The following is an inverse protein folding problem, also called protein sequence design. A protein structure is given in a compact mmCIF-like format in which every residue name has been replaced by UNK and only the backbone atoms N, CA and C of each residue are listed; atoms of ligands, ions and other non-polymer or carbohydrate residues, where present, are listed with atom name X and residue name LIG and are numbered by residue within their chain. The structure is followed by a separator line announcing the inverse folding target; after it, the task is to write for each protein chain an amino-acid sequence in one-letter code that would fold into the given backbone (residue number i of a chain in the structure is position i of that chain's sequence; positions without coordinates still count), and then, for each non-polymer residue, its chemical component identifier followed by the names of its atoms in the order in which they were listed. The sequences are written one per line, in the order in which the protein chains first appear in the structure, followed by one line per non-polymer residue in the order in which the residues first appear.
data_IF_865372144663
#
_entry.id   IF_865372144663
#
_cell.length_a   1.000
_cell.length_b   1.000
_cell.length_c   1.000
_cell.angle_alpha   90.00
_cell.angle_beta   90.00
_cell.angle_gamma   90.00
#
_symmetry.space_group_name_H-M   'P 1'
#
loop_
_entity.id
_entity.type
_entity.pdbx_description
1 polymer ?
#
# COMPACT_ATOMS: atom_id res chain seq x y z
N UNK A 1 -3.74 -16.39 -12.21
CA UNK A 1 -4.43 -16.27 -10.75
C UNK A 1 -4.57 -14.67 -10.57
N UNK A 2 -5.78 -15.06 -9.53
CA UNK A 2 -6.73 -13.55 -9.15
C UNK A 2 -5.15 -12.54 -8.37
N UNK A 3 -6.67 -11.70 -8.06
CA UNK A 3 -5.41 -10.38 -7.63
C UNK A 3 -5.36 -10.63 -5.80
N UNK A 4 -6.41 -11.92 -5.37
CA UNK A 4 -6.41 -12.70 -4.06
C UNK A 4 -4.96 -13.13 -3.57
N UNK A 5 -4.79 -14.17 -4.78
CA UNK A 5 -3.55 -14.65 -4.78
C UNK A 5 -2.31 -14.05 -4.45
N UNK A 6 -2.10 -12.65 -5.02
CA UNK A 6 -1.12 -12.44 -4.88
C UNK A 6 -1.16 -11.12 -3.31
N UNK A 7 -2.33 -11.01 -3.03
CA UNK A 7 -2.36 -10.57 -1.28
C UNK A 7 -2.29 -11.88 -0.59
N UNK A 8 -3.06 -12.76 -0.59
CA UNK A 8 -2.65 -13.69 0.16
C UNK A 8 -1.19 -14.63 0.13
N UNK A 9 -0.67 -15.06 -0.77
CA UNK A 9 0.24 -15.78 -1.16
C UNK A 9 1.51 -14.87 -1.29
N UNK A 10 1.36 -13.41 -1.89
CA UNK A 10 2.84 -13.20 -2.01
C UNK A 10 3.08 -12.20 -0.81
N UNK A 11 1.79 -10.89 -0.32
CA UNK A 11 1.94 -10.17 0.68
C UNK A 11 1.82 -10.84 2.24
N UNK A 12 0.83 -11.56 2.43
CA UNK A 12 0.29 -12.07 3.90
C UNK A 12 1.08 -13.42 4.38
N UNK A 13 1.64 -14.36 3.06
CA UNK A 13 2.52 -15.22 3.03
C UNK A 13 3.58 -14.86 3.55
N UNK A 14 4.05 -14.01 3.42
CA UNK A 14 5.18 -13.30 3.33
C UNK A 14 5.83 -13.04 4.86
N UNK A 15 4.91 -12.90 5.96
CA UNK A 15 4.49 -12.58 7.57
C UNK A 15 5.35 -11.29 8.05
N UNK A 16 5.58 -10.72 6.86
CA UNK A 16 6.77 -9.16 6.78
C UNK A 16 5.23 -8.15 6.88
N UNK A 17 3.73 -8.06 6.44
CA UNK A 17 2.96 -7.40 6.05
C UNK A 17 1.63 -8.17 7.26
N UNK A 18 0.99 -7.24 7.67
CA UNK A 18 -0.49 -7.45 8.59
C UNK A 18 -1.58 -7.50 7.98
N UNK A 19 -1.29 -6.67 6.93
CA UNK A 19 -2.89 -5.93 5.98
C UNK A 19 -2.11 -5.61 4.96
N UNK A 20 -3.07 -6.01 3.63
CA UNK A 20 -2.81 -5.58 2.19
C UNK A 20 -3.97 -5.46 1.04
N UNK A 21 -3.77 -4.43 0.47
CA UNK A 21 -4.85 -4.51 -0.55
C UNK A 21 -4.19 -4.34 -1.88
N UNK A 22 -4.89 -4.49 -3.20
CA UNK A 22 -4.79 -3.69 -4.45
C UNK A 22 -5.73 -3.17 -5.12
N UNK A 23 -5.69 -2.02 -5.19
CA UNK A 23 -6.21 -1.07 -5.95
C UNK A 23 -5.81 -0.71 -7.59
N UNK A 24 -6.61 -0.17 -8.45
CA UNK A 24 -6.86 0.45 -8.98
C UNK A 24 -6.31 1.97 -9.53
N UNK A 25 -5.54 2.68 -10.13
CA UNK A 25 -5.48 3.99 -9.99
C UNK A 25 -6.88 4.73 -9.92
N UNK A 26 -8.19 4.29 -10.21
CA UNK A 26 -9.63 4.73 -10.64
C UNK A 26 -10.02 4.68 -8.98
N UNK A 27 -8.72 3.84 -7.60
CA UNK A 27 -9.44 3.59 -6.38
C UNK A 27 -10.63 2.52 -6.25
N UNK A 28 -10.66 1.61 -7.66
CA UNK A 28 -11.08 0.90 -7.38
C UNK A 28 -10.41 -1.02 -6.71
N UNK A 29 -10.59 -1.24 -5.74
CA UNK A 29 -10.05 -2.40 -5.14
C UNK A 29 -10.12 -3.61 -5.39
N UNK A 30 -9.58 -4.30 -6.36
CA UNK A 30 -9.14 -5.49 -7.17
C UNK A 30 -8.80 -6.36 -6.00
N UNK A 31 -8.22 -6.42 -5.23
CA UNK A 31 -8.25 -7.73 -3.77
C UNK A 31 -7.96 -6.79 -2.68
N UNK A 32 -8.10 -7.47 -1.48
CA UNK A 32 -7.66 -7.01 0.05
C UNK A 32 -7.56 -8.12 0.90
N UNK A 33 -6.80 -7.82 1.86
CA UNK A 33 -6.66 -9.15 2.77
C UNK A 33 -7.98 -8.78 3.97
N UNK A 34 -8.45 -10.28 5.03
CA UNK A 34 -9.55 -10.23 5.77
C UNK A 34 -9.34 -8.94 6.80
N UNK A 35 -10.37 -8.26 6.85
CA UNK A 35 -10.56 -7.24 8.02
C UNK A 35 -9.54 -5.91 8.26
N UNK A 36 -9.40 -5.27 6.07
CA UNK A 36 -8.65 -4.33 5.77
C UNK A 36 -9.93 -3.67 5.07
N UNK A 37 -10.86 -2.63 5.53
CA UNK A 37 -12.26 -1.79 4.89
C UNK A 37 -11.18 -0.47 4.17
N UNK A 38 -10.78 -0.59 3.46
CA UNK A 38 -10.14 0.70 2.58
C UNK A 38 -11.51 1.06 1.73
N UNK A 39 -12.17 2.36 1.30
CA UNK A 39 -12.38 3.37 0.80
C UNK A 39 -12.12 3.11 -0.62
N UNK A 40 -12.96 3.41 -2.03
CA UNK A 40 -12.13 3.78 -3.06
C UNK A 40 -11.80 5.23 -2.68
N UNK A 41 -12.09 5.84 -2.08
CA UNK A 41 -12.14 7.82 -1.67
C UNK A 41 -11.30 7.77 -1.10
N UNK A 42 -10.67 6.98 -0.18
CA UNK A 42 -8.99 6.58 0.30
C UNK A 42 -8.15 6.37 -0.75
N UNK A 43 -8.21 5.42 -1.61
CA UNK A 43 -7.56 4.81 -2.90
C UNK A 43 -7.09 5.90 -3.52
N UNK A 44 -8.10 6.41 -3.73
CA UNK A 44 -8.57 7.62 -5.46
C UNK A 44 -7.63 8.60 -4.71
N UNK A 45 -7.52 9.46 -3.04
CA UNK A 45 -6.88 10.32 -2.59
C UNK A 45 -5.34 9.63 -2.78
N UNK A 46 -4.94 8.44 -1.89
CA UNK A 46 -3.86 7.48 -1.94
C UNK A 46 -2.95 7.98 -3.33
N UNK A 47 -3.54 7.46 -4.64
CA UNK A 47 -3.39 7.40 -5.74
C UNK A 47 -3.08 8.79 -5.99
N UNK A 48 -4.00 9.80 -5.91
CA UNK A 48 -3.64 11.09 -6.40
C UNK A 48 -2.12 11.81 -5.26
N UNK A 49 -2.36 11.29 -4.21
CA UNK A 49 -0.67 11.63 -3.79
C UNK A 49 0.29 11.37 -3.59
N UNK A 50 0.46 10.28 -4.90
CA UNK A 50 1.74 10.28 -5.26
C UNK A 50 2.59 10.91 -6.40
N UNK A 51 0.76 12.01 -6.75
CA UNK A 51 1.45 13.21 -7.58
C UNK A 51 2.15 14.63 -7.06
N UNK A 52 1.09 14.46 -5.75
CA UNK A 52 1.19 15.85 -4.58
C UNK A 52 1.93 15.01 -3.67
N UNK A 53 2.76 15.21 -3.06
CA UNK A 53 3.90 14.26 -2.19
C UNK A 53 3.27 15.43 -0.80
N UNK A 54 3.71 16.92 -1.36
CA UNK A 54 3.75 17.91 -0.30
C UNK A 54 2.55 17.89 0.11
N UNK A 55 1.51 17.45 0.03
CA UNK A 55 0.13 17.62 0.72
C UNK A 55 -0.15 16.12 1.34
N UNK A 56 0.33 15.31 1.32
CA UNK A 56 0.85 14.26 2.41
C UNK A 56 1.57 14.28 3.49
N UNK A 57 2.30 15.20 3.41
CA UNK A 57 3.23 15.96 4.83
C UNK A 57 2.68 16.41 5.94
N UNK A 58 1.09 17.43 5.07
CA UNK A 58 -0.41 17.97 6.29
C UNK A 58 -0.94 17.40 6.23
N UNK A 59 -1.72 16.50 5.37
CA UNK A 59 -2.99 15.69 5.46
C UNK A 59 -2.45 14.32 6.15
N UNK A 60 -0.97 13.29 5.66
CA UNK A 60 -1.15 12.63 5.70
C UNK A 60 -1.96 11.07 4.96
N UNK A 61 -1.77 9.95 5.16
CA UNK A 61 -1.83 9.03 4.81
C UNK A 61 -3.35 8.86 5.41
N UNK A 62 -4.94 8.41 4.81
CA UNK A 62 -5.83 7.91 5.61
C UNK A 62 -6.30 6.84 4.62
N UNK A 63 -6.05 5.39 5.49
CA UNK A 63 -6.62 4.17 5.00
C UNK A 63 -7.57 3.44 5.62
N UNK A 64 -8.77 2.39 5.65
CA UNK A 64 -9.63 2.05 6.28
C UNK A 64 -10.07 2.83 7.72
N UNK A 65 -10.22 4.19 7.82
CA UNK A 65 -10.62 4.87 9.12
C UNK A 65 -9.54 5.46 9.81
N UNK A 66 -8.47 5.09 9.55
CA UNK A 66 -6.69 5.25 10.58
C UNK A 66 -6.45 6.40 9.32
N UNK A 67 -5.98 7.54 10.18
CA UNK A 67 -4.92 8.43 9.30
C UNK A 67 -3.43 8.56 9.97
N UNK A 68 -2.18 7.88 9.16
CA UNK A 68 -0.70 8.02 9.13
C UNK A 68 -0.06 9.03 8.92
N UNK A 69 0.92 8.90 9.83
CA UNK A 69 1.38 10.28 9.23
C UNK A 69 2.78 9.75 8.30
N UNK A 70 2.60 10.85 6.96
CA UNK A 70 3.63 10.69 6.32
C UNK A 70 5.19 10.63 6.39
N UNK A 71 5.92 9.75 6.20
CA UNK A 71 7.33 9.63 6.42
C UNK A 71 8.38 10.30 5.14
N UNK A 72 7.85 9.55 4.57
CA UNK A 72 8.34 9.33 3.24
C UNK A 72 8.08 8.66 1.76
N UNK A 73 8.26 9.64 0.87
CA UNK A 73 7.72 9.45 -0.26
C UNK A 73 8.54 9.42 -1.83
N UNK A 74 8.58 8.96 -2.67
CA UNK A 74 9.15 9.04 -4.18
C UNK A 74 7.62 8.93 -5.09
N UNK A 75 7.97 9.08 -6.32
CA UNK A 75 6.89 9.01 -7.19
C UNK A 75 6.16 7.78 -7.26
N UNK A 76 6.82 6.90 -7.16
CA UNK A 76 6.24 5.20 -6.58
C UNK A 76 5.98 4.91 -5.33
N UNK A 77 6.51 5.05 -4.52
CA UNK A 77 6.66 5.08 -3.48
C UNK A 77 6.17 5.83 -1.94
N UNK A 78 5.25 5.38 -1.37
CA UNK A 78 4.93 6.44 -0.25
C UNK A 78 5.02 5.37 1.50
N UNK A 79 5.55 5.75 2.27
CA UNK A 79 5.59 5.67 3.64
C UNK A 79 5.03 5.93 4.87
N UNK A 80 4.34 5.63 5.29
CA UNK A 80 3.50 6.09 6.90
C UNK A 80 3.53 5.23 7.52
N UNK A 81 3.06 6.38 8.91
CA UNK A 81 2.58 5.43 10.41
C UNK A 81 2.03 5.92 10.92
N UNK A 82 1.62 4.99 11.61
CA UNK A 82 0.91 5.27 13.18
C UNK A 82 1.27 4.86 14.38
N UNK A 83 1.56 5.13 15.01
CA UNK A 83 1.91 4.55 16.14
C UNK A 83 3.41 3.34 16.41
N UNK A 84 2.49 2.17 16.37
CA UNK A 84 3.31 0.97 15.89
C UNK A 84 2.93 0.40 14.74
N UNK A 85 2.12 1.27 13.81
CA UNK A 85 1.33 0.34 12.81
C UNK A 85 2.28 1.47 11.51
N UNK A 86 3.10 0.25 10.52
CA UNK A 86 3.47 1.27 9.77
C UNK A 86 3.07 0.95 8.39
N UNK A 87 3.24 1.64 7.27
CA UNK A 87 2.04 1.55 5.83
C UNK A 87 3.51 1.96 4.56
N UNK A 88 3.45 0.72 4.14
CA UNK A 88 4.02 0.98 2.43
C UNK A 88 3.34 0.89 1.04
N UNK A 89 3.12 1.69 0.82
CA UNK A 89 2.24 2.04 -0.85
C UNK A 89 3.17 1.58 -1.44
N UNK A 90 2.86 1.01 -2.64
CA UNK A 90 3.69 1.00 -3.96
C UNK A 90 2.87 1.33 -5.19
N UNK A 91 3.11 2.17 -6.26
CA UNK A 91 2.14 2.78 -7.58
C UNK A 91 2.68 1.63 -8.67
N UNK A 92 2.24 0.89 -9.20
CA UNK A 92 2.78 0.50 -10.46
C UNK A 92 2.14 1.25 -11.71
N UNK A 93 1.91 0.23 -12.88
CA UNK A 93 1.55 1.27 -14.29
C UNK A 93 -0.13 1.77 -14.01
N UNK A 94 -0.87 0.35 -13.57
CA UNK A 94 -2.09 0.68 -13.65
C UNK A 94 -2.74 0.48 -12.04
N UNK A 95 -1.84 -0.22 -10.99
CA UNK A 95 -2.21 -0.05 -10.25
C UNK A 95 -1.93 0.14 -8.97
N UNK A 96 -2.02 -0.01 -7.42
CA UNK A 96 -1.58 0.37 -6.46
C UNK A 96 -1.41 -0.48 -5.44
N UNK A 97 -0.18 -0.93 -4.97
CA UNK A 97 -0.04 -1.47 -3.89
C UNK A 97 -0.18 -1.22 -2.40
N UNK A 98 -0.82 -1.42 -1.16
CA UNK A 98 -1.14 -1.04 -0.54
C UNK A 98 -0.48 -1.96 0.91
N UNK A 99 0.26 -1.70 1.79
CA UNK A 99 0.99 -3.03 2.62
C UNK A 99 1.13 -2.15 4.18
N UNK A 100 0.41 -2.68 5.26
CA UNK A 100 0.33 -2.24 6.29
C UNK A 100 1.43 -3.20 6.80
N UNK A 101 2.38 -2.89 7.81
CA UNK A 101 3.01 -4.09 8.85
C UNK A 101 3.13 -3.10 10.37
N UNK A 102 3.34 -3.73 11.18
CA UNK A 102 3.17 -4.17 12.70
C UNK A 102 4.21 -4.19 13.17
N UNK A 103 4.61 -4.02 14.48
CA UNK A 103 5.57 -4.42 15.22
C UNK A 103 5.64 -5.68 15.74
N UNK A 104 6.71 -6.54 15.78
CA UNK A 104 8.00 -6.55 15.62
C UNK A 104 8.65 -6.25 13.86
N UNK A 105 7.77 -6.42 13.07
CA UNK A 105 8.21 -6.28 11.77
C UNK A 105 8.72 -4.84 11.26
N UNK A 106 10.39 -4.88 10.83
CA UNK A 106 11.13 -4.03 10.14
C UNK A 106 10.34 -3.54 9.46
N UNK A 107 10.29 -2.29 8.88
CA UNK A 107 10.43 -1.39 7.56
C UNK A 107 10.38 -1.60 6.68
N UNK A 108 11.58 -2.40 6.21
CA UNK A 108 12.85 -2.59 5.49
C UNK A 108 12.10 -3.94 4.70
N UNK A 109 11.44 -4.92 5.49
CA UNK A 109 10.96 -6.32 5.29
C UNK A 109 9.58 -5.91 4.89
N UNK A 110 8.85 -4.94 4.70
CA UNK A 110 8.02 -5.04 4.63
C UNK A 110 7.76 -4.23 3.10
N UNK A 111 8.77 -3.21 3.63
CA UNK A 111 9.47 -2.72 1.92
C UNK A 111 9.46 -3.13 0.97
N UNK A 112 10.44 -4.22 1.24
CA UNK A 112 11.07 -5.48 0.54
C UNK A 112 10.04 -6.26 -0.33
N UNK A 113 9.23 -6.50 0.33
CA UNK A 113 8.10 -7.71 -0.42
C UNK A 113 6.82 -7.18 -0.96
N UNK A 114 6.93 -5.89 -0.46
CA UNK A 114 5.56 -4.93 -1.43
C UNK A 114 6.15 -4.33 -3.19
N UNK A 115 7.67 -4.13 -2.82
CA UNK A 115 8.26 -3.04 -3.99
C UNK A 115 8.59 -4.65 -5.01
N UNK A 116 8.86 -5.81 -4.35
CA UNK A 116 9.22 -6.81 -5.51
C UNK A 116 8.06 -7.54 -6.31
N UNK A 117 6.88 -7.18 -5.25
CA UNK A 117 5.48 -7.52 -6.08
C UNK A 117 5.35 -6.39 -7.14
N UNK A 118 5.28 -5.02 -6.27
CA UNK A 118 4.76 -3.99 -7.23
C UNK A 118 5.99 -3.88 -8.51
N UNK A 119 7.18 -4.21 -8.38
CA UNK A 119 8.10 -4.49 -9.54
C UNK A 119 7.44 -5.17 -10.72
N UNK A 120 7.20 -6.72 -10.19
CA UNK A 120 6.74 -7.94 -10.72
C UNK A 120 5.35 -7.44 -11.42
N UNK A 121 4.71 -6.94 -11.01
CA UNK A 121 3.71 -6.27 -11.84
C UNK A 121 3.62 -5.16 -12.75
N UNK A 122 4.51 -4.56 -12.71
CA UNK A 122 5.11 -3.43 -13.70
C UNK A 122 5.64 -3.97 -14.90
N UNK A 123 6.09 -4.99 -14.49
CA UNK A 123 6.93 -6.16 -15.55
C UNK A 123 5.66 -7.00 -16.31
N UNK A 124 4.79 -6.68 -15.91
CA UNK A 124 3.65 -7.69 -16.54
C UNK A 124 3.00 -6.37 -17.37
N UNK A 125 2.79 -5.38 -17.12
CA UNK A 125 2.39 -3.95 -17.47
C UNK A 125 0.95 -3.76 -16.99
N UNK A 126 1.24 -3.92 -15.28
CA UNK A 126 -0.35 -3.69 -14.45
C UNK A 126 0.86 -2.39 -13.33
#
# INVERSE_FOLDING_TARGET
MSWQDYVDKQLLASRCVTKAAIAGHDGNVWAKSEGFEVSKEELAKLVQSFEEQDILTSSGVTLAGNRYIYLSGTDRVIRAKLGKVGVHCMKTTQAVVVSLYEDPIQPQQAASVVEKLGEYLVSCGY
#
